data_IF_136124347541
#
_entry.id   IF_136124347541
#
_cell.length_a   1.000
_cell.length_b   1.000
_cell.length_c   1.000
_cell.angle_alpha   90.00
_cell.angle_beta   90.00
_cell.angle_gamma   90.00
#
_symmetry.space_group_name_H-M   'P 1'
#
loop_
_entity.id
_entity.type
_entity.pdbx_description
1 polymer ?
#
# COMPACT_ATOMS: atom_id res chain seq x y z
N UNK A 1 -0.87 11.01 10.54
CA UNK A 1 -2.35 10.56 9.97
C UNK A 1 -1.67 8.75 9.47
N UNK A 2 -2.53 7.86 9.83
CA UNK A 2 -1.92 6.40 8.85
C UNK A 2 -2.83 6.80 7.95
N UNK A 3 -1.85 5.61 6.62
CA UNK A 3 -2.16 6.17 5.80
C UNK A 3 -1.43 4.70 5.26
N UNK A 4 -3.17 4.09 4.88
CA UNK A 4 -2.69 2.62 3.77
C UNK A 4 -3.44 2.21 2.45
N UNK A 5 -1.83 1.99 1.51
CA UNK A 5 -2.04 1.66 -0.04
C UNK A 5 -2.29 0.28 -0.19
N UNK A 6 -3.74 0.33 -1.13
CA UNK A 6 -4.06 -0.80 -1.67
C UNK A 6 -4.22 -0.58 -3.12
N UNK A 7 -3.06 -2.33 -3.35
CA UNK A 7 -2.60 -2.37 -4.75
C UNK A 7 -3.66 -3.73 -5.54
N UNK A 8 -4.16 -3.45 -6.71
CA UNK A 8 -4.65 -4.59 -7.44
C UNK A 8 -6.39 -4.62 -7.21
N UNK A 9 -6.57 -3.83 -6.75
CA UNK A 9 -8.38 -3.83 -6.35
C UNK A 9 -8.64 -5.25 -5.41
N UNK A 10 -8.48 -5.06 -4.11
CA UNK A 10 -8.15 -5.74 -2.80
C UNK A 10 -10.45 -5.44 -2.55
N UNK A 11 -10.63 -6.91 -1.60
CA UNK A 11 -12.16 -6.38 -1.47
C UNK A 11 -12.30 -4.91 -0.79
N UNK A 12 -13.70 -4.68 -0.98
CA UNK A 12 -14.67 -2.91 -0.86
C UNK A 12 -14.43 -3.10 0.65
N UNK A 13 -14.20 -4.06 1.55
CA UNK A 13 -14.67 -4.06 3.32
C UNK A 13 -13.75 -3.76 3.34
N UNK A 14 -12.18 -3.72 2.86
CA UNK A 14 -11.15 -3.13 3.27
C UNK A 14 -10.97 -1.64 4.03
N UNK A 15 -11.95 -0.88 2.97
CA UNK A 15 -11.46 0.68 3.30
C UNK A 15 -13.26 1.00 4.41
N UNK A 16 -13.81 -0.10 4.53
CA UNK A 16 -15.24 0.26 5.79
C UNK A 16 -14.32 -0.05 7.17
N UNK A 17 -13.09 -1.04 7.05
CA UNK A 17 -12.33 -1.27 8.39
C UNK A 17 -11.16 0.01 8.70
N UNK A 18 -10.53 -0.35 7.65
CA UNK A 18 -9.95 0.73 7.34
C UNK A 18 -9.65 2.50 8.39
N UNK A 19 -11.39 3.09 7.63
CA UNK A 19 -11.87 4.32 8.11
C UNK A 19 -12.48 3.87 9.74
N UNK A 20 -12.96 2.98 10.14
CA UNK A 20 -13.53 2.45 11.56
C UNK A 20 -11.90 2.73 12.43
N UNK A 21 -10.88 2.74 12.03
CA UNK A 21 -9.38 3.03 12.58
C UNK A 21 -9.28 4.01 12.31
N UNK A 22 -9.84 5.08 11.82
CA UNK A 22 -9.60 6.44 11.01
C UNK A 22 -7.85 6.15 10.44
N UNK A 23 -8.05 4.78 9.48
CA UNK A 23 -6.69 5.28 8.39
C UNK A 23 -7.35 5.69 7.11
N UNK A 24 -6.46 6.38 6.24
CA UNK A 24 -6.80 7.20 5.35
C UNK A 24 -6.07 6.04 4.24
N UNK A 25 -7.50 5.70 3.09
CA UNK A 25 -7.12 4.37 2.22
C UNK A 25 -6.79 5.01 0.92
N UNK A 26 -5.31 4.56 0.25
CA UNK A 26 -5.45 5.19 -1.42
C UNK A 26 -5.34 3.82 -1.99
N UNK A 27 -6.23 3.89 -3.24
CA UNK A 27 -6.53 2.74 -4.28
C UNK A 27 -5.98 2.85 -5.19
N UNK A 28 -5.13 2.08 -5.75
CA UNK A 28 -4.59 1.75 -7.16
C UNK A 28 -4.60 0.42 -7.76
N UNK A 29 -6.09 0.40 -8.84
CA UNK A 29 -6.22 -0.56 -9.34
C UNK A 29 -5.37 -1.65 -10.59
N UNK A 30 -4.43 -1.07 -10.40
CA UNK A 30 -3.36 -1.72 -11.44
C UNK A 30 -2.13 -2.25 -10.13
N UNK A 31 -1.13 -3.25 -10.82
CA UNK A 31 0.27 -3.23 -10.09
C UNK A 31 0.87 -2.21 -10.41
N UNK A 32 1.71 -1.69 -10.06
CA UNK A 32 2.86 -1.04 -10.10
C UNK A 32 4.29 -1.37 -10.36
N UNK A 33 4.84 -0.84 -11.40
CA UNK A 33 6.49 -1.04 -11.38
C UNK A 33 7.15 -0.84 -9.97
N UNK A 34 8.49 -1.28 -10.03
CA UNK A 34 9.09 -1.30 -8.77
C UNK A 34 9.37 0.13 -8.38
N UNK A 35 9.71 0.94 -9.44
CA UNK A 35 10.12 2.50 -8.80
C UNK A 35 8.70 2.85 -8.76
N UNK A 36 7.37 3.17 -9.30
CA UNK A 36 6.01 3.37 -8.74
C UNK A 36 6.02 3.18 -7.66
N UNK A 37 6.23 2.00 -7.58
CA UNK A 37 5.98 1.33 -6.19
C UNK A 37 6.52 2.73 -4.68
N UNK A 38 7.63 2.41 -5.06
CA UNK A 38 8.20 2.88 -3.93
C UNK A 38 8.18 4.58 -4.29
N UNK A 39 7.43 5.39 -5.26
CA UNK A 39 7.14 6.78 -5.43
C UNK A 39 5.50 6.69 -4.78
N UNK A 40 4.51 5.70 -4.66
CA UNK A 40 3.55 5.74 -3.58
C UNK A 40 3.36 5.13 -2.77
N UNK A 41 4.31 4.74 -2.29
CA UNK A 41 4.75 4.31 -0.56
C UNK A 41 5.24 5.51 -0.24
N UNK A 42 5.34 6.86 -0.12
CA UNK A 42 6.09 8.10 0.17
C UNK A 42 4.63 8.33 1.48
N UNK A 43 4.95 8.45 2.54
CA UNK A 43 4.09 8.75 3.48
C UNK A 43 3.05 7.69 3.99
N UNK A 44 3.13 6.21 3.58
CA UNK A 44 2.58 5.22 3.60
C UNK A 44 2.93 4.59 4.51
N UNK A 45 1.80 3.95 5.86
CA UNK A 45 2.13 3.23 6.65
C UNK A 45 2.36 1.93 6.46
N UNK A 46 1.11 1.52 5.75
CA UNK A 46 0.79 0.01 5.33
C UNK A 46 0.31 -0.36 4.05
N UNK A 47 0.95 -1.18 3.73
CA UNK A 47 0.93 -1.90 1.75
C UNK A 47 -0.25 -3.22 2.05
N UNK A 48 -1.17 -3.11 1.28
CA UNK A 48 -1.92 -3.91 1.00
C UNK A 48 -1.87 -4.74 -0.37
N UNK A 49 -1.53 -5.48 -0.49
CA UNK A 49 -1.41 -5.90 -2.50
C UNK A 49 -1.90 -7.18 -2.95
N UNK A 50 -1.98 -8.04 -4.09
CA UNK A 50 -2.03 -8.80 -4.46
C UNK A 50 -1.08 -9.75 -5.24
N UNK A 51 -1.42 -10.77 -5.78
CA UNK A 51 -0.52 -11.39 -6.18
C UNK A 51 0.24 -11.24 -7.91
N UNK A 52 -0.30 -10.01 -8.54
CA UNK A 52 0.63 -9.32 -9.47
C UNK A 52 1.59 -8.39 -8.97
N UNK A 53 1.78 -7.58 -7.82
CA UNK A 53 2.87 -6.74 -7.07
C UNK A 53 3.64 -7.61 -6.13
N UNK A 54 5.09 -7.60 -6.84
CA UNK A 54 5.76 -8.01 -5.94
C UNK A 54 6.61 -7.09 -5.14
N UNK A 55 6.91 -7.39 -3.60
CA UNK A 55 7.39 -6.66 -3.03
C UNK A 55 8.74 -7.02 -2.47
N UNK A 56 9.93 -6.55 -3.17
CA UNK A 56 11.33 -6.29 -3.79
C UNK A 56 12.39 -5.79 -2.85
N UNK A 57 13.29 -6.39 -2.08
CA UNK A 57 14.07 -6.24 -1.30
C UNK A 57 14.73 -4.34 -1.36
N UNK A 58 14.51 -4.24 -2.66
CA UNK A 58 15.05 -2.52 -2.98
C UNK A 58 14.00 -1.90 -2.26
N UNK A 59 12.44 -1.96 -2.88
CA UNK A 59 11.16 -1.05 -2.45
C UNK A 59 11.50 -1.39 -0.57
N UNK A 60 11.73 -2.53 0.06
CA UNK A 60 11.52 -2.39 1.11
C UNK A 60 13.02 -1.44 1.91
N UNK A 61 13.72 -1.56 1.29
CA UNK A 61 15.53 -0.79 1.56
C UNK A 61 14.83 1.17 1.38
N UNK A 62 14.01 1.54 0.18
CA UNK A 62 13.78 2.44 -0.05
C UNK A 62 12.80 3.17 0.84
N UNK A 63 11.90 2.21 1.50
CA UNK A 63 10.84 2.54 2.34
C UNK A 63 10.86 2.10 3.39
N UNK A 64 12.04 2.53 4.70
CA UNK A 64 11.86 1.36 5.98
C UNK A 64 10.85 1.38 7.00
N UNK A 65 10.43 2.95 6.81
CA UNK A 65 8.89 3.16 7.09
C UNK A 65 7.71 2.33 7.40
N UNK A 66 7.79 1.69 6.46
CA UNK A 66 6.65 0.88 6.15
C UNK A 66 6.47 -0.40 7.63
N UNK A 67 5.19 -0.37 7.79
CA UNK A 67 4.88 -1.00 9.22
C UNK A 67 4.35 -2.94 8.98
N UNK A 68 4.87 -3.20 9.75
CA UNK A 68 4.13 -5.13 9.61
C UNK A 68 3.59 -5.17 10.79
#
# INVERSE_FOLDING_TARGET
MTRALLLENPHDIADDIFAKFGIEVTRVTGALSEDDLIDALEGVDYLGLRSKTEVTERVLRARPELKA
#
